data_IF_619985002179
#
_entry.id   IF_619985002179
#
_cell.length_a   1.000
_cell.length_b   1.000
_cell.length_c   1.000
_cell.angle_alpha   90.00
_cell.angle_beta   90.00
_cell.angle_gamma   90.00
#
_symmetry.space_group_name_H-M   'P 1'
#
loop_
_entity.id
_entity.type
_entity.pdbx_description
1 polymer ?
#
# COMPACT_ATOMS: atom_id res chain seq x y z
N UNK A 1 -9.94 31.04 -18.50
CA UNK A 1 -8.32 30.92 -18.89
C UNK A 1 -8.43 29.68 -19.98
N UNK A 2 -9.61 29.56 -20.87
CA UNK A 2 -9.86 29.03 -22.18
C UNK A 2 -8.77 29.53 -23.55
N UNK A 3 -8.76 30.63 -23.38
CA UNK A 3 -8.31 32.03 -24.55
C UNK A 3 -6.64 31.63 -24.28
N UNK A 4 -6.13 31.29 -23.23
CA UNK A 4 -4.61 31.43 -23.05
C UNK A 4 -4.16 29.93 -23.64
N UNK A 5 -4.62 28.47 -23.40
CA UNK A 5 -5.22 27.45 -24.07
C UNK A 5 -5.15 27.50 -25.60
N UNK A 6 -5.95 28.42 -26.10
CA UNK A 6 -6.45 28.39 -27.82
C UNK A 6 -5.83 29.06 -28.64
N UNK A 7 -4.62 29.74 -27.65
CA UNK A 7 -3.86 31.25 -28.09
C UNK A 7 -2.52 30.95 -28.05
N UNK A 8 -2.04 29.79 -27.21
CA UNK A 8 -0.44 29.22 -26.85
C UNK A 8 0.30 29.61 -27.76
N UNK A 9 0.09 29.02 -29.21
CA UNK A 9 1.44 28.81 -30.07
C UNK A 9 1.82 30.37 -30.49
N UNK A 10 0.94 31.34 -30.07
CA UNK A 10 0.81 32.81 -30.42
C UNK A 10 2.18 33.44 -30.20
N UNK A 11 2.76 32.74 -28.38
CA UNK A 11 4.00 33.19 -26.92
C UNK A 11 5.12 32.63 -28.07
N UNK A 12 5.92 33.24 -28.29
CA UNK A 12 7.56 33.46 -28.66
C UNK A 12 8.16 32.00 -27.59
N UNK A 13 7.59 32.44 -26.19
CA UNK A 13 8.47 31.93 -25.34
C UNK A 13 7.29 30.24 -24.83
N UNK A 14 6.21 29.99 -25.66
CA UNK A 14 5.53 29.21 -25.23
C UNK A 14 5.89 27.75 -24.59
N UNK A 15 6.93 27.20 -25.41
CA UNK A 15 7.52 25.49 -24.91
C UNK A 15 8.04 26.19 -23.66
N UNK A 16 8.81 26.93 -22.58
CA UNK A 16 9.26 27.70 -21.94
C UNK A 16 8.11 27.88 -20.44
N UNK A 17 7.08 28.41 -20.72
CA UNK A 17 5.90 28.57 -19.91
C UNK A 17 5.43 26.86 -19.68
N UNK A 18 4.87 26.43 -20.62
CA UNK A 18 4.26 25.00 -20.87
C UNK A 18 5.05 24.05 -20.27
N UNK A 19 6.25 23.85 -20.46
CA UNK A 19 7.76 23.32 -19.42
C UNK A 19 7.26 23.89 -17.95
N UNK A 20 6.96 25.17 -17.64
CA UNK A 20 6.80 25.07 -16.23
C UNK A 20 5.45 25.05 -15.67
N UNK A 21 4.56 24.92 -16.40
CA UNK A 21 2.95 24.51 -16.28
C UNK A 21 3.18 23.18 -15.62
N UNK A 22 4.00 22.16 -16.50
CA UNK A 22 3.98 21.03 -16.83
C UNK A 22 4.84 20.54 -15.35
N UNK A 23 6.28 21.01 -15.45
CA UNK A 23 7.26 20.90 -13.79
C UNK A 23 6.44 21.40 -12.65
N UNK A 24 5.27 22.11 -12.67
CA UNK A 24 4.15 22.43 -11.60
C UNK A 24 3.43 21.90 -11.31
N UNK A 25 2.73 21.35 -12.28
CA UNK A 25 1.54 20.30 -12.14
C UNK A 25 2.15 19.18 -12.19
N UNK A 26 3.17 18.12 -12.32
CA UNK A 26 3.93 17.13 -11.52
C UNK A 26 3.99 17.04 -10.20
N UNK A 27 4.83 18.47 -9.47
CA UNK A 27 5.11 18.48 -8.23
C UNK A 27 3.50 18.67 -7.38
N UNK A 28 2.66 19.19 -7.63
CA UNK A 28 1.52 19.08 -7.42
C UNK A 28 0.73 17.74 -7.01
N UNK A 29 1.42 16.69 -8.14
CA UNK A 29 0.43 16.00 -8.71
C UNK A 29 1.41 14.70 -7.55
N UNK A 30 2.52 14.82 -7.19
CA UNK A 30 3.45 14.31 -6.38
C UNK A 30 2.76 14.09 -5.07
N UNK A 31 3.00 15.48 -5.11
CA UNK A 31 2.07 15.68 -3.62
C UNK A 31 1.43 14.91 -3.41
N UNK A 32 0.24 15.05 -3.76
CA UNK A 32 -1.28 14.19 -3.70
C UNK A 32 -0.85 12.61 -3.50
N UNK A 33 -0.03 12.24 -4.48
CA UNK A 33 0.07 10.91 -5.14
C UNK A 33 0.96 10.16 -3.14
N UNK A 34 1.69 10.96 -2.93
CA UNK A 34 2.50 10.73 -1.69
C UNK A 34 1.56 10.32 -0.12
N UNK A 35 0.74 11.86 -0.26
CA UNK A 35 -0.16 12.10 1.02
C UNK A 35 -0.99 10.46 1.15
N UNK A 36 -1.85 10.39 -0.14
CA UNK A 36 -2.55 9.04 -0.66
C UNK A 36 -2.26 7.79 0.06
N UNK A 37 -0.91 8.12 -0.75
CA UNK A 37 -0.03 6.58 -0.47
C UNK A 37 -0.06 6.29 1.12
N UNK A 38 0.42 7.69 2.22
CA UNK A 38 0.55 7.38 3.48
C UNK A 38 -0.61 7.08 4.01
N UNK A 39 -1.81 7.90 3.38
CA UNK A 39 -2.62 7.75 4.06
C UNK A 39 -3.62 6.34 3.79
N UNK A 40 -3.67 5.65 2.72
CA UNK A 40 -3.74 4.30 2.30
C UNK A 40 -2.85 3.12 3.63
N UNK A 41 -1.59 3.45 3.63
CA UNK A 41 -0.68 2.99 4.51
C UNK A 41 -1.00 2.52 5.75
N UNK A 42 -1.53 4.61 6.69
CA UNK A 42 -1.89 4.55 7.94
C UNK A 42 -2.85 3.89 8.17
N UNK A 43 -3.32 3.63 7.14
CA UNK A 43 -5.50 3.14 7.47
C UNK A 43 -5.61 1.55 7.67
N UNK A 44 -4.22 0.74 7.38
CA UNK A 44 -4.30 -0.11 7.46
C UNK A 44 -4.06 -0.84 9.08
N UNK A 45 -2.86 0.07 9.63
CA UNK A 45 -3.04 -0.55 11.01
C UNK A 45 -3.84 0.59 12.36
N UNK A 46 -3.99 -0.22 13.42
CA UNK A 46 -5.08 0.59 14.46
C UNK A 46 -3.72 1.28 15.21
N UNK A 47 -2.65 0.71 15.49
CA UNK A 47 -1.78 1.14 16.05
C UNK A 47 -0.24 1.53 15.27
N UNK A 48 -0.25 2.57 14.29
CA UNK A 48 1.00 2.59 13.22
C UNK A 48 2.09 3.15 13.42
N UNK A 49 2.11 3.62 15.06
CA UNK A 49 3.59 3.71 15.31
C UNK A 49 4.30 2.67 16.06
N UNK A 50 3.33 1.39 16.64
CA UNK A 50 3.79 0.15 17.10
C UNK A 50 3.84 -1.05 15.78
N UNK A 51 2.77 -1.06 14.84
CA UNK A 51 2.49 -2.04 14.38
C UNK A 51 2.58 -1.67 12.70
N UNK A 52 2.78 -0.85 11.97
CA UNK A 52 3.55 -0.42 10.85
C UNK A 52 4.61 -0.77 10.19
N UNK A 53 4.87 -1.74 9.25
CA UNK A 53 5.43 -2.37 8.66
C UNK A 53 6.10 -1.93 7.25
N UNK A 54 7.29 -1.99 6.67
CA UNK A 54 7.77 -1.50 5.54
C UNK A 54 8.35 -2.92 4.58
N UNK A 55 7.72 -2.81 3.57
CA UNK A 55 8.11 -3.88 2.38
C UNK A 55 9.19 -2.98 1.86
N UNK A 56 10.64 -3.65 2.71
CA UNK A 56 12.00 -3.33 1.82
C UNK A 56 12.53 -3.88 0.86
N UNK A 57 12.28 -5.02 0.59
CA UNK A 57 12.89 -5.82 -0.96
C UNK A 57 14.53 -5.37 -0.72
N UNK A 58 14.66 -5.41 -1.29
CA UNK A 58 16.68 -5.16 -1.13
C UNK A 58 17.09 -3.74 -0.47
N UNK A 59 16.05 -2.86 -0.43
CA UNK A 59 16.80 -1.26 -0.25
C UNK A 59 16.59 -1.27 1.41
N UNK A 60 16.17 -1.99 2.17
CA UNK A 60 16.49 -1.45 3.35
C UNK A 60 17.49 -0.65 4.40
N UNK A 61 18.78 -1.49 3.99
CA UNK A 61 20.15 -0.58 4.06
C UNK A 61 20.50 -0.92 5.51
N UNK A 62 21.45 -0.93 6.08
CA UNK A 62 22.30 -1.82 6.97
C UNK A 62 22.66 -0.22 8.26
N UNK A 63 22.27 0.71 7.64
CA UNK A 63 22.54 1.62 8.82
C UNK A 63 21.08 2.05 9.64
N UNK A 64 19.90 1.58 8.85
CA UNK A 64 18.56 1.88 9.63
C UNK A 64 18.08 0.55 10.13
N UNK A 65 17.40 1.05 11.54
CA UNK A 65 16.27 0.08 12.02
C UNK A 65 14.72 -0.18 11.41
N UNK A 66 13.68 -0.99 11.28
CA UNK A 66 12.58 -1.24 11.12
C UNK A 66 11.63 0.34 11.85
N UNK A 67 12.62 0.36 12.90
CA UNK A 67 12.08 0.88 14.20
C UNK A 67 11.79 2.47 14.35
N UNK A 68 13.36 2.67 13.92
CA UNK A 68 13.22 4.26 12.93
C UNK A 68 12.61 4.84 12.32
N UNK A 69 12.57 3.86 11.06
CA UNK A 69 11.85 3.87 9.76
C UNK A 69 10.55 4.26 10.13
N UNK A 70 9.69 3.13 10.89
CA UNK A 70 8.17 3.40 11.45
C UNK A 70 7.86 4.99 11.94
N UNK A 71 8.97 5.01 13.25
CA UNK A 71 8.74 6.13 13.58
C UNK A 71 9.04 7.67 12.43
N UNK A 72 9.62 7.34 11.72
CA UNK A 72 10.25 8.57 10.52
C UNK A 72 8.66 8.34 9.01
N UNK A 73 8.10 7.41 9.10
CA UNK A 73 7.03 7.44 8.44
C UNK A 73 5.64 7.65 8.95
N UNK A 74 5.48 7.12 10.25
CA UNK A 74 3.99 7.65 11.12
C UNK A 74 4.33 9.18 11.32
N UNK A 75 5.78 10.00 11.69
CA UNK A 75 6.03 11.13 12.14
C UNK A 75 5.68 12.32 10.87
N UNK A 76 6.49 11.96 9.91
CA UNK A 76 6.02 12.37 8.36
C UNK A 76 4.43 13.02 7.85
N UNK A 77 3.55 11.36 8.72
CA UNK A 77 2.19 11.33 8.06
C UNK A 77 1.44 12.48 9.05
N UNK A 78 1.73 12.25 10.06
CA UNK A 78 1.40 13.18 11.61
C UNK A 78 1.37 14.68 11.24
N UNK A 79 2.65 15.21 11.10
CA UNK A 79 3.04 16.37 10.74
C UNK A 79 2.76 17.00 9.16
N UNK A 80 2.02 16.20 8.72
CA UNK A 80 1.99 16.11 7.26
C UNK A 80 3.39 16.44 6.18
N UNK A 81 3.51 15.65 5.23
CA UNK A 81 4.20 15.90 3.86
C UNK A 81 4.75 17.31 3.68
N UNK A 82 3.95 18.69 3.77
CA UNK A 82 3.60 19.32 2.56
C UNK A 82 4.40 20.25 3.20
N UNK A 83 4.50 20.56 4.94
CA UNK A 83 5.04 21.85 5.22
C UNK A 83 6.25 21.74 5.04
N UNK A 84 6.85 22.84 5.11
CA UNK A 84 8.08 23.55 4.75
C UNK A 84 9.36 22.82 5.52
N UNK A 85 8.88 22.94 6.85
CA UNK A 85 10.18 22.09 8.21
C UNK A 85 9.61 20.88 8.40
N UNK A 86 9.25 19.85 7.74
CA UNK A 86 9.04 18.67 8.57
C UNK A 86 9.80 18.67 9.05
N UNK A 87 10.57 18.07 7.97
CA UNK A 87 12.35 17.26 8.37
C UNK A 87 12.96 18.00 9.65
N UNK A 88 13.19 19.11 10.05
CA UNK A 88 13.57 19.86 11.18
C UNK A 88 12.66 19.82 12.34
N UNK A 89 11.05 19.42 11.89
CA UNK A 89 10.19 19.53 13.35
C UNK A 89 10.57 18.09 13.37
N UNK A 90 10.58 16.96 12.68
CA UNK A 90 10.69 15.47 12.60
C UNK A 90 12.25 15.06 13.55
N UNK A 91 13.39 16.03 13.33
CA UNK A 91 14.67 15.89 13.69
C UNK A 91 14.24 16.30 15.37
N UNK A 92 13.47 17.47 15.92
CA UNK A 92 13.57 17.86 17.21
C UNK A 92 12.21 17.13 17.96
N UNK A 93 11.62 16.26 17.29
CA UNK A 93 10.76 15.17 17.65
C UNK A 93 11.79 13.49 17.78
N UNK A 94 12.26 13.32 17.46
CA UNK A 94 13.30 12.69 17.63
C UNK A 94 14.18 11.74 19.16
N UNK A 95 14.50 13.14 19.62
CA UNK A 95 14.92 13.05 21.23
C UNK A 95 14.27 13.17 22.00
N UNK A 96 12.84 13.56 21.99
CA UNK A 96 12.19 13.70 22.63
C UNK A 96 11.13 11.96 23.18
N UNK A 97 11.38 11.21 22.35
CA UNK A 97 10.49 10.00 22.14
C UNK A 97 11.87 8.96 23.19
N UNK A 98 10.63 8.12 24.61
CA UNK A 98 11.49 7.46 25.61
C UNK A 98 11.94 6.05 24.74
N UNK A 99 11.58 5.69 23.45
CA UNK A 99 12.28 4.88 22.79
C UNK A 99 13.57 5.06 22.10
N UNK A 100 14.17 6.33 21.92
CA UNK A 100 14.98 6.65 21.47
C UNK A 100 16.15 7.25 22.50
N UNK A 101 15.76 6.82 23.57
CA UNK A 101 16.73 7.56 24.74
C UNK A 101 18.60 7.28 24.49
N UNK A 102 18.76 5.59 23.93
CA UNK A 102 19.88 5.42 23.91
C UNK A 102 20.30 5.43 22.01
N UNK A 103 19.81 5.63 21.20
CA UNK A 103 19.64 5.71 19.83
C UNK A 103 19.88 6.52 19.49
N UNK A 104 21.71 7.03 19.52
CA UNK A 104 22.77 8.33 18.69
C UNK A 104 22.60 8.26 17.53
N UNK A 105 21.95 7.50 16.53
CA UNK A 105 22.53 7.06 15.10
C UNK A 105 20.99 8.31 14.99
N UNK A 106 19.67 7.69 15.48
CA UNK A 106 18.64 9.17 14.62
C UNK A 106 18.68 9.98 15.26
N UNK A 107 19.17 10.56 16.60
CA UNK A 107 19.44 11.44 17.63
C UNK A 107 20.54 12.76 16.49
N UNK A 108 21.65 11.94 16.08
CA UNK A 108 23.25 12.29 15.19
C UNK A 108 22.37 12.56 13.58
N UNK A 109 21.56 12.52 13.06
CA UNK A 109 20.69 12.43 11.86
C UNK A 109 20.19 14.26 11.21
N UNK A 110 20.81 14.46 10.47
CA UNK A 110 20.22 15.99 9.81
C UNK A 110 19.38 15.95 9.47
N UNK A 111 18.20 16.73 9.32
CA UNK A 111 17.23 17.21 8.73
C UNK A 111 17.13 16.69 7.47
N UNK A 112 18.20 16.87 6.13
CA UNK A 112 18.61 16.75 5.28
C UNK A 112 18.88 14.93 4.93
N UNK A 113 19.27 13.96 5.92
CA UNK A 113 19.70 13.22 6.11
C UNK A 113 18.05 12.59 5.72
N UNK A 114 17.14 12.69 7.21
CA UNK A 114 16.29 12.00 7.33
C UNK A 114 15.58 12.54 6.17
N UNK A 115 15.19 13.79 5.38
CA UNK A 115 14.80 13.74 4.31
C UNK A 115 15.38 12.75 2.93
N UNK A 116 15.79 12.66 3.01
CA UNK A 116 16.64 11.43 1.66
C UNK A 116 16.05 9.98 2.27
N UNK A 117 16.03 9.46 3.77
CA UNK A 117 15.59 8.64 3.85
C UNK A 117 14.25 8.17 3.71
N UNK A 118 13.29 9.65 4.53
CA UNK A 118 11.41 9.49 3.73
C UNK A 118 11.41 9.25 2.42
N UNK A 119 12.24 9.83 1.48
CA UNK A 119 11.99 9.86 0.10
C UNK A 119 12.06 8.11 -0.18
N UNK A 120 13.34 7.84 0.52
CA UNK A 120 13.03 6.09 0.24
C UNK A 120 11.98 5.38 0.51
N UNK A 121 11.80 5.53 1.58
CA UNK A 121 10.63 4.78 2.24
C UNK A 121 8.86 5.23 1.65
N UNK A 122 8.88 6.34 1.06
CA UNK A 122 7.64 6.81 0.05
C UNK A 122 7.83 5.90 -0.59
N UNK A 123 9.13 5.74 -1.44
CA UNK A 123 9.20 5.30 -2.68
C UNK A 123 9.14 3.48 -2.63
N UNK A 124 8.94 2.88 -1.42
CA UNK A 124 8.86 1.50 -1.28
C UNK A 124 7.13 1.64 -0.66
N UNK A 125 7.05 2.33 -0.34
CA UNK A 125 5.84 2.75 0.58
C UNK A 125 4.30 2.74 -0.99
N UNK A 126 5.24 3.74 -1.79
CA UNK A 126 4.59 4.09 -3.28
C UNK A 126 4.34 2.39 -4.11
N UNK A 127 5.32 1.81 -4.34
CA UNK A 127 5.77 0.50 -5.01
C UNK A 127 4.49 -0.74 -4.07
N UNK A 128 4.55 -0.56 -2.55
CA UNK A 128 3.89 -1.85 -2.07
C UNK A 128 2.52 -1.38 -2.22
N UNK A 129 2.02 -0.41 -2.55
CA UNK A 129 0.72 0.22 -2.93
C UNK A 129 0.34 -0.33 -3.94
N UNK A 130 0.98 -0.12 -5.05
CA UNK A 130 0.52 -0.67 -6.66
C UNK A 130 0.45 -2.22 -6.69
N UNK A 131 1.42 -3.21 -5.86
CA UNK A 131 1.26 -4.63 -5.80
C UNK A 131 0.19 -4.64 -5.21
N UNK A 132 -0.30 -4.07 -4.14
CA UNK A 132 -1.30 -4.41 -3.57
C UNK A 132 -2.89 -4.03 -4.41
N UNK A 133 -2.78 -3.20 -4.91
CA UNK A 133 -3.94 -2.46 -6.11
C UNK A 133 -3.69 -3.45 -6.93
N UNK A 134 -3.01 -4.07 -7.80
CA UNK A 134 -3.11 -4.63 -9.03
C UNK A 134 -3.64 -6.70 -8.51
N UNK A 135 -2.82 -6.77 -7.49
CA UNK A 135 -3.44 -8.14 -6.77
C UNK A 135 -5.41 -7.74 -6.38
N UNK A 136 -5.17 -6.78 -6.15
CA UNK A 136 -7.14 -6.70 -5.60
C UNK A 136 -7.70 -6.60 -7.35
N UNK A 137 -7.45 -6.07 -7.97
CA UNK A 137 -7.64 -5.84 -9.26
C UNK A 137 -7.69 -7.25 -10.07
N UNK A 138 -6.52 -8.49 -10.07
CA UNK A 138 -6.53 -9.79 -10.34
C UNK A 138 -7.99 -10.55 -9.55
N UNK A 139 -8.00 -10.28 -8.30
CA UNK A 139 -9.00 -11.05 -7.63
C UNK A 139 -10.16 -11.07 -7.35
N UNK A 140 -10.91 -9.49 -8.13
CA UNK A 140 -11.99 -9.06 -9.17
C UNK A 140 -12.51 -9.73 -9.97
N UNK A 141 -11.32 -9.85 -11.19
CA UNK A 141 -11.13 -10.14 -12.43
C UNK A 141 -11.60 -11.64 -12.29
N UNK A 142 -11.13 -12.76 -11.49
CA UNK A 142 -11.17 -14.34 -11.32
C UNK A 142 -12.20 -14.31 -10.24
N UNK A 143 -12.91 -13.86 -9.55
CA UNK A 143 -14.27 -13.72 -9.43
C UNK A 143 -15.45 -13.42 -10.10
N UNK A 144 -15.18 -12.59 -10.73
CA UNK A 144 -16.24 -12.50 -12.04
C UNK A 144 -16.24 -13.43 -13.15
N UNK A 145 -15.22 -14.18 -13.03
CA UNK A 145 -15.16 -15.79 -13.72
C UNK A 145 -15.91 -16.73 -13.12
N UNK A 146 -15.81 -16.81 -12.03
CA UNK A 146 -16.10 -17.96 -10.91
C UNK A 146 -17.90 -18.19 -10.55
N UNK A 147 -18.81 -17.14 -10.97
CA UNK A 147 -20.21 -17.34 -10.83
C UNK A 147 -20.91 -17.42 -12.13
N UNK A 148 -20.49 -17.55 -13.25
CA UNK A 148 -20.74 -18.03 -14.45
C UNK A 148 -21.03 -19.56 -15.01
N UNK A 149 -20.80 -20.71 -14.16
CA UNK A 149 -20.71 -21.75 -14.31
C UNK A 149 -22.10 -22.55 -14.29
N UNK A 150 -23.33 -22.37 -14.18
CA UNK A 150 -24.60 -22.94 -14.23
C UNK A 150 -25.11 -23.71 -15.11
N UNK A 151 -24.75 -24.56 -15.57
CA UNK A 151 -24.98 -25.48 -17.06
C UNK A 151 -24.99 -26.45 -16.63
N UNK A 152 -26.24 -27.21 -15.98
CA UNK A 152 -26.68 -28.78 -16.31
C UNK A 152 -26.70 -29.78 -17.50
N UNK A 153 -25.95 -30.63 -17.03
CA UNK A 153 -25.95 -32.01 -18.02
C UNK A 153 -27.04 -32.85 -17.48
N UNK A 154 -27.68 -33.85 -18.10
CA UNK A 154 -28.72 -34.10 -17.73
C UNK A 154 -28.88 -35.78 -17.33
N UNK A 155 -30.58 -35.83 -16.64
CA UNK A 155 -30.94 -36.91 -16.22
C UNK A 155 -31.30 -37.63 -16.72
N UNK A 156 -30.83 -38.97 -17.84
CA UNK A 156 -31.66 -40.79 -18.13
C UNK A 156 -32.34 -41.30 -17.01
N UNK A 157 -33.26 -42.01 -17.77
CA UNK A 157 -34.15 -42.23 -16.95
C UNK A 157 -34.36 -43.74 -16.55
N UNK A 158 -34.39 -44.79 -15.80
CA UNK A 158 -34.83 -46.03 -15.78
C UNK A 158 -35.96 -46.26 -14.61
N UNK A 159 -37.14 -46.69 -14.89
CA UNK A 159 -38.54 -47.40 -14.08
C UNK A 159 -37.74 -47.90 -12.67
N UNK A 160 -39.30 -47.79 -11.82
CA UNK A 160 -39.42 -48.16 -10.98
C UNK A 160 -39.61 -49.56 -11.02
N UNK A 161 -39.57 -50.53 -9.52
CA UNK A 161 -40.34 -51.39 -9.21
C UNK A 161 -39.75 -51.54 -7.42
N UNK A 162 -40.63 -51.59 -6.83
CA UNK A 162 -41.21 -51.57 -5.10
C UNK A 162 -40.75 -53.13 -4.68
N UNK A 163 -40.81 -53.25 -3.19
CA UNK A 163 -40.74 -54.19 -2.63
C UNK A 163 -40.45 -55.70 -2.37
N UNK A 164 -40.12 -55.53 -0.40
CA UNK A 164 -39.06 -56.73 -0.19
C UNK A 164 -38.51 -56.91 0.75
N UNK A 165 -39.36 -56.71 1.58
CA UNK A 165 -38.93 -57.34 3.16
C UNK A 165 -37.89 -58.04 3.40
N UNK A 166 -37.43 -57.55 5.04
CA UNK A 166 -36.47 -58.58 6.00
C UNK A 166 -35.19 -59.15 6.15
N UNK A 167 -35.21 -58.80 7.62
CA UNK A 167 -34.02 -59.21 8.83
C UNK A 167 -32.60 -59.75 8.34
N UNK A 168 -31.79 -59.59 9.24
CA UNK A 168 -30.36 -59.89 8.87
C UNK A 168 -29.32 -59.26 10.22
N UNK A 169 -29.30 -60.00 11.13
CA UNK A 169 -28.76 -59.73 12.30
C UNK A 169 -27.29 -60.34 12.20
N UNK A 170 -26.06 -59.70 12.43
CA UNK A 170 -24.61 -60.02 12.31
C UNK A 170 -24.17 -59.17 12.56
N UNK A 171 -23.21 -58.44 13.94
CA UNK A 171 -21.78 -58.38 13.97
C UNK A 171 -21.50 -59.44 14.66
N UNK A 172 -20.36 -59.90 14.63
CA UNK A 172 -18.92 -59.65 15.10
C UNK A 172 -17.79 -59.82 14.73
N UNK A 173 -16.57 -58.96 15.15
CA UNK A 173 -15.48 -58.92 15.60
C UNK A 173 -14.46 -59.26 14.63
N UNK A 174 -13.38 -58.33 14.20
CA UNK A 174 -12.24 -58.06 14.70
C UNK A 174 -11.25 -59.21 14.52
N UNK A 175 -9.81 -59.49 13.84
CA UNK A 175 -8.93 -60.30 13.99
C UNK A 175 -7.46 -58.77 13.70
N UNK A 176 -6.81 -58.33 14.09
CA UNK A 176 -5.64 -58.58 15.13
C UNK A 176 -4.21 -58.17 13.72
#
# INVERSE_FOLDING_TARGET
MEVFWDRNQELQDIERIIGQIERGEAKIQRKIGIKRALDSKMGRYRAPFHQLRIAYGTNKGKNWTEEEDRFLVCMLHKLGFDKENVYDETSNFCPTGPQFRFDWFIKSRTAMELQRRCNTLITLIERENQELEEKERAEKKKGRKGSGGKASTPVKPEKRKADGTLDGRGRPKKRK
#
